data_IF_073685274715
#
_entry.id   IF_073685274715
#
_cell.length_a   1.000
_cell.length_b   1.000
_cell.length_c   1.000
_cell.angle_alpha   90.00
_cell.angle_beta   90.00
_cell.angle_gamma   90.00
#
_symmetry.space_group_name_H-M   'P 1'
#
loop_
_entity.id
_entity.type
_entity.pdbx_description
1 polymer ?
#
# COMPACT_ATOMS: atom_id res chain seq x y z
N UNK A 1 21.55 1.77 -19.49
CA UNK A 1 20.11 2.28 -18.12
C UNK A 1 19.90 0.66 -17.18
N UNK A 2 19.77 0.73 -16.31
CA UNK A 2 19.21 -0.09 -15.74
C UNK A 2 17.67 0.04 -15.46
N UNK A 3 17.01 -1.76 -15.52
CA UNK A 3 15.68 -1.68 -15.61
C UNK A 3 15.45 -1.85 -14.51
N UNK A 4 14.05 -1.59 -13.92
CA UNK A 4 13.44 -1.27 -12.49
C UNK A 4 13.96 -3.05 -12.19
N UNK A 5 13.65 -4.27 -12.84
CA UNK A 5 13.50 -5.64 -12.87
C UNK A 5 15.52 -5.26 -12.59
N UNK A 6 16.36 -5.34 -13.38
CA UNK A 6 17.79 -5.45 -12.76
C UNK A 6 18.13 -4.71 -11.43
N UNK A 7 17.38 -3.53 -10.52
CA UNK A 7 17.81 -2.53 -9.89
C UNK A 7 17.22 -3.52 -8.86
N UNK A 8 16.00 -4.34 -8.71
CA UNK A 8 15.32 -4.98 -7.44
C UNK A 8 16.17 -5.97 -7.32
N UNK A 9 16.88 -7.13 -8.42
CA UNK A 9 17.81 -8.37 -8.51
C UNK A 9 19.09 -7.84 -7.94
N UNK A 10 19.51 -6.79 -8.22
CA UNK A 10 20.94 -5.94 -7.56
C UNK A 10 21.00 -5.84 -6.53
N UNK A 11 19.53 -5.28 -5.96
CA UNK A 11 19.39 -4.21 -3.91
C UNK A 11 19.50 -6.23 -3.29
N UNK A 12 18.43 -7.01 -4.01
CA UNK A 12 18.25 -8.02 -3.32
C UNK A 12 19.58 -9.15 -3.24
N UNK A 13 20.22 -9.07 -3.62
CA UNK A 13 21.56 -9.72 -4.15
C UNK A 13 22.57 -8.63 -2.82
N UNK A 14 22.51 -7.88 -3.20
CA UNK A 14 23.78 -6.58 -2.04
C UNK A 14 23.33 -6.84 -0.83
N UNK A 15 21.87 -7.16 -0.35
CA UNK A 15 21.26 -7.55 0.88
C UNK A 15 21.67 -9.14 1.54
N UNK A 16 21.69 -10.18 0.43
CA UNK A 16 21.94 -11.26 0.82
C UNK A 16 23.37 -11.21 0.87
N UNK A 17 24.03 -10.41 0.59
CA UNK A 17 25.57 -10.79 0.81
C UNK A 17 26.03 -9.77 1.89
N UNK A 18 25.14 -8.85 2.39
CA UNK A 18 25.26 -7.86 3.50
C UNK A 18 24.86 -8.56 4.57
N UNK A 19 24.43 -9.48 4.89
CA UNK A 19 23.70 -10.11 6.15
C UNK A 19 24.46 -10.02 7.61
N UNK A 20 23.84 -9.38 8.83
CA UNK A 20 24.40 -9.69 9.93
C UNK A 20 23.32 -9.41 11.21
N UNK A 21 23.69 -10.68 12.02
CA UNK A 21 22.58 -11.01 12.89
C UNK A 21 22.57 -9.22 13.50
N UNK A 22 20.91 -9.42 13.99
CA UNK A 22 20.01 -7.73 14.24
C UNK A 22 19.24 -8.40 15.41
N UNK A 23 19.05 -6.95 16.23
CA UNK A 23 17.38 -6.65 16.85
C UNK A 23 16.32 -6.40 16.65
N UNK A 24 15.16 -6.42 16.53
CA UNK A 24 14.46 -5.95 16.27
C UNK A 24 13.66 -5.41 17.39
N UNK A 25 13.59 -3.97 17.17
CA UNK A 25 12.69 -3.30 17.89
C UNK A 25 11.42 -2.36 17.30
N UNK A 26 10.04 -2.44 17.83
CA UNK A 26 8.72 -2.04 16.74
C UNK A 26 8.41 -1.65 17.86
N UNK A 27 7.53 0.09 17.60
CA UNK A 27 6.28 0.56 18.07
C UNK A 27 5.75 1.09 16.93
N UNK A 28 4.51 1.61 17.76
CA UNK A 28 3.30 2.43 16.56
C UNK A 28 3.09 3.64 17.57
N UNK A 29 2.57 4.68 16.73
CA UNK A 29 2.15 5.78 17.30
C UNK A 29 1.43 6.37 16.71
N UNK A 30 -0.32 7.27 16.91
CA UNK A 30 -0.91 8.18 15.90
C UNK A 30 -0.37 9.43 15.37
N UNK A 31 -0.66 9.49 14.75
CA UNK A 31 0.32 10.29 13.32
C UNK A 31 -1.08 10.96 12.25
N UNK A 32 -1.98 11.47 13.27
CA UNK A 32 -3.11 12.23 12.03
C UNK A 32 -2.63 13.82 10.73
N UNK A 33 -1.33 14.31 11.58
CA UNK A 33 -1.13 15.62 11.02
C UNK A 33 -0.95 15.68 9.77
N UNK A 34 -0.25 14.71 9.34
CA UNK A 34 0.16 14.52 7.47
C UNK A 34 -1.02 14.28 6.46
N UNK A 35 -1.96 13.41 6.84
CA UNK A 35 -2.94 12.83 5.92
C UNK A 35 -4.35 12.99 6.07
N UNK A 36 -5.11 12.65 6.06
CA UNK A 36 -6.97 12.93 5.49
C UNK A 36 -7.21 11.83 4.55
N UNK A 37 -8.92 11.53 5.23
CA UNK A 37 -9.62 10.59 4.04
C UNK A 37 -9.77 11.89 2.84
N UNK A 38 -9.57 11.47 1.89
CA UNK A 38 -9.69 12.48 0.50
C UNK A 38 -10.99 12.70 0.07
N UNK A 39 -11.55 11.65 0.15
CA UNK A 39 -13.18 10.95 -0.23
C UNK A 39 -13.68 11.88 0.30
N UNK A 40 -14.26 12.32 1.52
CA UNK A 40 -15.29 12.57 2.66
C UNK A 40 -14.80 13.06 4.02
N UNK A 41 -14.62 14.19 4.11
CA UNK A 41 -14.22 14.53 5.37
C UNK A 41 -15.21 13.80 6.80
N UNK A 42 -14.43 13.56 7.78
CA UNK A 42 -14.67 12.44 8.71
C UNK A 42 -14.93 11.29 8.60
N UNK A 43 -14.57 10.98 7.81
CA UNK A 43 -14.29 9.46 7.85
C UNK A 43 -13.16 8.70 8.14
N UNK A 44 -12.97 7.55 8.34
CA UNK A 44 -12.11 6.98 9.51
C UNK A 44 -10.70 6.91 8.75
N UNK A 45 -9.50 7.24 9.04
CA UNK A 45 -8.28 6.34 8.08
C UNK A 45 -7.16 6.19 9.72
N UNK A 46 -6.49 5.51 9.03
CA UNK A 46 -5.76 4.70 9.27
C UNK A 46 -3.96 5.14 9.68
N UNK A 47 -4.60 6.51 10.84
CA UNK A 47 -3.34 7.56 10.99
C UNK A 47 -2.27 6.58 12.07
N UNK A 48 -2.13 5.03 12.22
CA UNK A 48 -1.12 4.11 12.57
C UNK A 48 0.24 4.98 11.60
N UNK A 49 1.61 5.17 12.89
CA UNK A 49 2.53 5.09 12.40
C UNK A 49 3.09 4.34 12.84
N UNK A 50 4.08 2.47 12.07
CA UNK A 50 4.70 1.77 12.55
C UNK A 50 6.13 1.93 12.23
N UNK A 51 7.08 1.65 13.19
CA UNK A 51 8.47 1.61 13.40
C UNK A 51 8.89 0.21 13.49
N UNK A 52 9.76 -0.61 12.22
CA UNK A 52 10.15 -1.58 12.88
C UNK A 52 11.75 -1.18 12.76
N UNK A 53 12.81 -1.04 13.79
CA UNK A 53 13.89 -0.58 13.72
C UNK A 53 14.88 -2.02 13.95
N UNK A 54 15.74 -3.04 12.99
CA UNK A 54 16.68 -3.50 12.91
C UNK A 54 17.91 -2.49 12.90
N UNK A 55 18.95 -3.24 14.80
CA UNK A 55 20.42 -2.87 14.91
C UNK A 55 21.20 -3.89 15.00
N UNK A 56 22.29 -3.93 14.65
CA UNK A 56 23.89 -4.99 14.69
C UNK A 56 23.25 -4.56 17.00
N UNK A 57 24.84 -5.84 16.58
CA UNK A 57 25.40 -6.10 18.33
C UNK A 57 26.29 -4.39 18.55
N UNK A 58 26.77 -4.19 17.42
CA UNK A 58 26.92 -2.32 18.42
C UNK A 58 25.73 -1.28 18.94
N UNK A 59 24.85 -1.87 18.39
CA UNK A 59 23.55 -1.08 18.34
C UNK A 59 23.74 0.18 17.40
N UNK A 60 24.12 -0.29 16.24
CA UNK A 60 24.18 0.40 15.05
C UNK A 60 23.31 0.05 13.92
N UNK A 61 22.34 1.03 13.40
CA UNK A 61 21.01 0.57 12.54
C UNK A 61 21.61 0.11 11.25
N UNK A 62 20.95 -0.90 10.90
CA UNK A 62 20.97 -1.43 9.73
C UNK A 62 19.88 -1.07 8.76
N UNK A 63 18.62 -1.53 9.53
CA UNK A 63 17.32 -1.15 8.49
C UNK A 63 16.45 -0.26 9.35
N UNK A 64 15.73 0.68 8.96
CA UNK A 64 14.58 1.21 9.50
C UNK A 64 13.03 0.55 8.42
N UNK A 65 12.29 0.23 8.89
CA UNK A 65 11.35 -0.10 7.97
C UNK A 65 9.80 1.04 9.02
N UNK A 66 9.22 1.77 8.10
CA UNK A 66 7.90 2.89 8.51
C UNK A 66 6.74 2.48 7.89
N UNK A 67 5.79 1.89 8.40
CA UNK A 67 4.47 1.64 7.84
C UNK A 67 3.29 3.15 8.27
N UNK A 68 2.60 3.36 7.16
CA UNK A 68 2.09 4.78 7.15
C UNK A 68 1.46 5.15 6.15
N UNK A 69 -0.31 4.84 6.38
CA UNK A 69 -1.29 4.90 5.08
C UNK A 69 -1.27 6.43 4.57
N UNK A 70 -0.41 6.96 3.39
CA UNK A 70 -1.07 8.12 2.64
C UNK A 70 -0.07 7.93 1.47
N UNK A 71 -0.98 8.27 0.21
CA UNK A 71 -0.79 8.31 -1.45
C UNK A 71 0.66 9.29 -1.13
N UNK A 72 1.47 9.01 -1.55
CA UNK A 72 3.11 10.05 -1.80
C UNK A 72 2.44 10.46 -3.53
N UNK A 73 1.47 11.75 -3.33
CA UNK A 73 0.69 12.44 -4.27
C UNK A 73 0.67 13.90 -3.66
N UNK A 74 1.60 14.47 -3.53
CA UNK A 74 1.99 15.87 -2.83
C UNK A 74 2.31 16.34 -4.32
N UNK A 75 3.29 15.85 -5.01
CA UNK A 75 3.57 16.42 -6.65
C UNK A 75 1.85 15.19 -7.66
N UNK A 76 1.48 16.27 -8.25
CA UNK A 76 0.42 16.34 -9.44
C UNK A 76 1.03 15.97 -10.51
N UNK A 77 0.22 15.75 -11.42
CA UNK A 77 0.35 15.69 -12.93
C UNK A 77 0.59 16.96 -13.61
N UNK A 78 1.03 18.08 -12.96
CA UNK A 78 1.89 18.84 -13.03
C UNK A 78 3.36 19.30 -13.09
N UNK A 79 3.80 18.10 -12.39
CA UNK A 79 5.37 18.24 -12.07
C UNK A 79 5.81 17.21 -13.47
N UNK A 80 7.03 17.53 -13.70
CA UNK A 80 7.46 16.67 -14.76
C UNK A 80 9.19 16.01 -14.25
N UNK A 81 9.06 16.23 -13.30
CA UNK A 81 10.48 15.64 -12.49
C UNK A 81 10.07 14.37 -11.51
N UNK A 82 11.40 13.71 -11.75
CA UNK A 82 11.51 12.36 -10.99
C UNK A 82 11.42 12.80 -9.74
N UNK A 83 10.97 11.69 -8.86
CA UNK A 83 10.39 12.50 -7.28
C UNK A 83 10.48 10.89 -6.83
N UNK A 84 10.62 10.88 -5.28
CA UNK A 84 10.71 9.41 -4.25
C UNK A 84 9.13 10.42 -3.58
N UNK A 85 8.76 11.23 -4.17
CA UNK A 85 7.90 12.01 -3.00
C UNK A 85 8.40 12.01 -1.46
N UNK A 86 7.20 12.13 -0.64
CA UNK A 86 7.20 12.49 0.93
C UNK A 86 8.08 11.27 1.27
N UNK A 87 7.79 10.00 0.82
CA UNK A 87 8.45 8.69 1.16
C UNK A 87 10.05 8.95 1.41
N UNK A 88 10.18 9.27 0.22
CA UNK A 88 12.13 9.47 -0.47
C UNK A 88 12.33 10.27 0.59
N UNK A 89 11.96 11.30 1.06
CA UNK A 89 12.81 12.72 2.21
C UNK A 89 12.40 12.11 3.40
N UNK A 90 11.19 11.14 3.73
CA UNK A 90 11.48 10.23 5.04
C UNK A 90 12.51 9.69 5.48
N UNK A 91 13.00 8.71 4.06
CA UNK A 91 13.59 7.71 4.14
C UNK A 91 15.06 8.51 4.79
N UNK A 92 15.50 9.32 3.56
CA UNK A 92 16.71 10.41 3.57
C UNK A 92 17.32 10.68 5.00
N UNK A 93 15.84 11.47 5.81
CA UNK A 93 15.79 11.88 7.22
C UNK A 93 16.52 10.63 8.07
N UNK A 94 15.72 9.38 7.92
CA UNK A 94 16.06 8.51 8.57
C UNK A 94 17.63 7.86 8.44
N UNK A 95 17.85 7.73 7.08
CA UNK A 95 19.13 7.09 6.86
C UNK A 95 20.37 8.41 7.66
N UNK A 96 20.40 9.44 7.04
CA UNK A 96 21.10 10.27 7.65
C UNK A 96 21.08 10.51 9.25
N UNK A 97 20.08 10.48 9.90
CA UNK A 97 20.32 10.21 11.62
C UNK A 97 20.73 8.69 12.06
N UNK A 98 20.30 7.78 11.29
CA UNK A 98 20.54 6.32 12.07
C UNK A 98 21.79 5.67 11.74
N UNK A 99 21.97 5.91 10.16
CA UNK A 99 22.47 5.37 9.24
C UNK A 99 21.72 3.67 8.49
N UNK A 100 22.22 2.55 8.05
CA UNK A 100 21.24 2.14 7.44
C UNK A 100 20.81 2.38 6.30
N UNK A 101 19.96 1.27 6.24
CA UNK A 101 18.59 1.50 5.01
C UNK A 101 17.05 1.77 5.37
N UNK A 102 16.46 2.43 5.16
CA UNK A 102 15.00 2.99 5.22
C UNK A 102 14.26 2.85 4.64
N UNK A 103 13.17 1.53 4.40
CA UNK A 103 12.20 1.70 3.79
C UNK A 103 10.39 2.03 4.13
N UNK A 104 10.16 2.62 3.30
CA UNK A 104 8.93 3.51 3.52
C UNK A 104 7.77 2.09 3.04
N UNK A 105 6.62 1.52 3.47
CA UNK A 105 5.79 1.22 3.80
C UNK A 105 4.34 1.87 3.61
N UNK A 106 3.75 1.71 2.72
CA UNK A 106 2.27 2.62 1.93
C UNK A 106 0.96 2.18 3.01
N UNK A 107 0.86 1.25 3.94
CA UNK A 107 -0.42 1.19 4.51
C UNK A 107 -1.24 1.10 3.63
N UNK A 108 -2.90 0.79 4.26
CA UNK A 108 -4.22 0.97 3.13
C UNK A 108 -4.34 2.67 2.83
N UNK A 109 -4.00 2.43 2.03
CA UNK A 109 -3.79 4.39 2.01
C UNK A 109 -4.74 4.58 0.46
N UNK A 110 -5.79 3.57 0.04
CA UNK A 110 -6.75 3.38 -0.83
C UNK A 110 -7.60 4.51 -0.98
N UNK A 111 -8.03 5.34 0.10
CA UNK A 111 -8.98 6.69 0.27
C UNK A 111 -8.24 7.85 1.02
N UNK A 112 -7.16 7.56 1.48
CA UNK A 112 -6.08 8.49 2.28
C UNK A 112 -5.26 9.44 1.00
N UNK A 113 -5.09 10.56 1.04
CA UNK A 113 -4.16 11.61 0.66
C UNK A 113 -3.42 12.49 1.84
N UNK A 114 -2.19 13.04 1.54
CA UNK A 114 -1.05 14.07 1.92
C UNK A 114 -2.34 15.11 2.41
N UNK A 115 -2.00 15.90 3.93
CA UNK A 115 -2.61 17.18 3.87
C UNK A 115 -1.88 18.33 2.87
N UNK A 116 -2.13 18.34 2.06
CA UNK A 116 -1.00 19.33 1.10
C UNK A 116 -1.85 20.41 0.56
N UNK A 117 -1.24 21.66 1.35
CA UNK A 117 -2.41 23.16 0.62
C UNK A 117 -1.32 23.29 -0.39
N UNK A 118 -0.47 22.85 -0.52
CA UNK A 118 0.70 23.74 -1.86
C UNK A 118 1.25 21.84 -2.22
N UNK A 119 1.60 22.55 -3.97
CA UNK A 119 2.01 21.05 -4.42
C UNK A 119 3.21 21.42 -5.44
N UNK A 120 4.56 21.12 -4.63
CA UNK A 120 5.58 21.24 -4.79
C UNK A 120 6.65 20.98 -4.18
N UNK A 121 8.05 20.65 -4.03
CA UNK A 121 8.80 19.85 -3.59
C UNK A 121 8.80 20.57 -2.00
N UNK A 122 8.82 22.08 -1.74
CA UNK A 122 9.08 22.34 -0.44
C UNK A 122 7.71 21.75 0.75
N UNK A 123 6.69 21.24 0.31
CA UNK A 123 5.54 20.74 0.76
C UNK A 123 6.14 19.22 1.13
N UNK A 124 6.55 18.43 0.18
CA UNK A 124 7.20 17.36 -0.10
C UNK A 124 7.91 17.43 1.21
N UNK A 125 9.45 17.88 1.30
CA UNK A 125 10.51 18.27 1.81
C UNK A 125 9.13 18.14 3.79
N UNK A 126 8.78 19.31 3.69
CA UNK A 126 7.98 19.58 5.08
C UNK A 126 7.07 18.28 5.67
N UNK A 127 6.44 17.73 4.45
CA UNK A 127 5.36 15.91 5.24
C UNK A 127 6.41 15.40 5.26
N UNK A 128 7.57 15.20 4.72
CA UNK A 128 8.21 13.71 4.92
C UNK A 128 9.54 14.23 6.20
N UNK A 129 9.41 14.85 6.36
CA UNK A 129 10.36 15.59 7.47
C UNK A 129 9.67 15.28 8.88
N UNK A 130 8.64 15.98 9.15
CA UNK A 130 7.18 16.15 9.50
C UNK A 130 7.08 14.59 10.51
N UNK A 131 7.33 13.69 9.02
CA UNK A 131 6.80 12.01 9.53
C UNK A 131 7.99 11.48 10.23
N UNK A 132 9.26 11.98 9.41
CA UNK A 132 10.37 11.30 10.02
C UNK A 132 10.63 12.17 11.27
N UNK A 133 10.21 13.42 11.45
CA UNK A 133 10.53 13.63 13.19
C UNK A 133 9.70 12.93 14.35
N UNK A 134 8.28 12.55 13.59
CA UNK A 134 7.43 11.41 14.77
C UNK A 134 7.62 10.25 14.90
N UNK A 135 8.63 9.44 13.24
CA UNK A 135 9.46 8.14 13.38
C UNK A 135 10.50 8.32 14.34
N UNK A 136 11.52 9.18 14.64
CA UNK A 136 12.27 9.45 15.02
C UNK A 136 12.50 9.47 16.69
N UNK A 137 11.09 10.35 17.06
CA UNK A 137 10.58 9.86 18.56
C UNK A 137 10.24 8.88 18.69
N UNK A 138 9.25 8.29 18.01
CA UNK A 138 9.01 6.53 18.39
C UNK A 138 10.58 6.03 18.62
N UNK A 139 11.47 6.10 17.42
CA UNK A 139 12.71 5.08 17.78
C UNK A 139 13.37 5.48 18.46
N UNK A 140 13.26 6.78 19.93
CA UNK A 140 13.96 6.60 21.20
C UNK A 140 13.58 5.52 22.36
N UNK A 141 12.31 5.40 22.17
CA UNK A 141 11.55 4.55 23.00
C UNK A 141 12.01 2.98 22.88
N UNK A 142 11.94 2.87 21.93
CA UNK A 142 12.20 1.10 21.36
C UNK A 142 13.14 0.63 21.85
N UNK A 143 12.33 -0.83 22.47
CA UNK A 143 12.91 -2.04 23.30
C UNK A 143 13.03 -3.26 22.36
N UNK A 144 14.09 -3.72 22.05
CA UNK A 144 15.14 -4.40 21.05
C UNK A 144 15.66 -5.93 21.88
N UNK A 145 14.93 -7.00 21.39
CA UNK A 145 14.98 -8.23 21.21
C UNK A 145 15.35 -8.93 19.77
N UNK A 146 15.61 -10.18 20.17
CA UNK A 146 16.43 -11.44 19.05
C UNK A 146 15.54 -11.57 18.50
N UNK A 147 15.75 -11.47 17.09
CA UNK A 147 14.81 -12.15 16.00
C UNK A 147 14.74 -13.30 15.78
N UNK A 148 13.61 -13.88 16.21
CA UNK A 148 13.77 -15.47 16.76
C UNK A 148 13.69 -16.59 15.47
N UNK A 149 13.67 -15.99 14.15
CA UNK A 149 13.61 -16.10 12.56
C UNK A 149 12.90 -15.83 11.57
N UNK A 150 12.70 -15.93 10.75
CA UNK A 150 11.88 -15.22 9.65
C UNK A 150 11.09 -16.05 8.77
N UNK A 151 9.77 -15.91 8.70
CA UNK A 151 8.58 -17.09 7.83
C UNK A 151 8.05 -16.38 6.90
N UNK A 152 7.29 -16.73 5.58
CA UNK A 152 6.74 -16.37 4.99
C UNK A 152 5.63 -17.48 3.94
N UNK A 153 4.53 -16.76 3.95
CA UNK A 153 3.31 -17.78 3.21
C UNK A 153 2.45 -17.25 2.51
N UNK A 154 1.44 -17.39 1.40
CA UNK A 154 0.98 -16.69 0.61
C UNK A 154 -0.22 -17.50 0.41
N UNK A 155 -1.40 -16.95 -0.07
CA UNK A 155 -2.30 -17.51 -0.35
C UNK A 155 -3.25 -16.87 -1.63
N UNK A 156 -3.87 -17.72 -2.59
CA UNK A 156 -3.90 -16.98 -3.48
C UNK A 156 -5.61 -17.11 -3.30
N UNK A 157 -6.48 -15.89 -3.40
CA UNK A 157 -8.03 -15.50 -2.67
C UNK A 157 -8.38 -15.55 -4.55
N UNK A 158 -9.15 -15.77 -4.82
CA UNK A 158 -10.07 -15.47 -5.61
C UNK A 158 -11.65 -14.36 -5.48
N UNK A 159 -11.42 -13.01 -5.81
CA UNK A 159 -12.19 -12.12 -5.15
C UNK A 159 -13.15 -11.71 -6.21
N UNK A 160 -13.93 -10.86 -6.14
CA UNK A 160 -15.40 -10.58 -6.97
C UNK A 160 -15.07 -9.04 -7.88
N UNK A 161 -15.56 -9.18 -8.81
CA UNK A 161 -15.77 -7.98 -9.73
C UNK A 161 -17.39 -7.59 -9.49
N UNK A 162 -17.59 -6.63 -9.55
CA UNK A 162 -18.86 -5.54 -9.60
C UNK A 162 -19.85 -6.59 -11.26
N UNK A 163 -21.15 -5.98 -11.08
CA UNK A 163 -21.76 -5.89 -12.55
C UNK A 163 -20.86 -5.71 -13.86
N UNK A 164 -20.48 -6.54 -14.46
CA UNK A 164 -19.74 -6.11 -15.87
C UNK A 164 -20.88 -5.94 -16.70
N UNK A 165 -20.58 -4.13 -17.32
CA UNK A 165 -21.74 -4.04 -18.58
C UNK A 165 -21.73 -4.84 -19.58
N UNK A 166 -22.58 -4.44 -20.33
CA UNK A 166 -23.28 -5.15 -21.58
C UNK A 166 -22.64 -4.63 -22.92
N UNK A 167 -22.64 -5.39 -23.68
CA UNK A 167 -22.23 -4.95 -24.85
C UNK A 167 -23.05 -3.38 -25.47
N UNK A 168 -24.23 -3.25 -25.13
CA UNK A 168 -24.64 -2.44 -25.15
C UNK A 168 -24.29 -1.33 -24.56
N UNK A 169 -24.33 -1.11 -23.41
CA UNK A 169 -23.51 0.03 -22.21
C UNK A 169 -21.94 0.65 -22.92
N UNK A 170 -21.50 -0.87 -23.24
CA UNK A 170 -20.18 -0.34 -23.39
C UNK A 170 -19.72 0.16 -25.01
N UNK A 171 -20.79 -0.08 -25.90
CA UNK A 171 -21.32 0.96 -27.53
C UNK A 171 -21.04 2.29 -27.00
N UNK A 172 -22.16 2.43 -25.73
CA UNK A 172 -22.66 3.65 -25.53
C UNK A 172 -22.06 4.05 -24.43
N UNK A 173 -20.78 3.52 -24.21
CA UNK A 173 -19.72 3.90 -23.20
C UNK A 173 -18.49 4.72 -24.48
N UNK A 174 -18.58 4.13 -25.23
CA UNK A 174 -17.53 4.33 -26.24
C UNK A 174 -17.85 5.51 -27.27
N UNK A 175 -19.02 5.96 -27.69
CA UNK A 175 -19.42 6.88 -28.11
C UNK A 175 -20.11 8.46 -27.43
N UNK A 176 -19.84 7.77 -26.28
CA UNK A 176 -20.80 8.78 -25.16
C UNK A 176 -19.75 8.81 -23.94
N UNK A 177 -19.11 8.63 -23.70
CA UNK A 177 -18.18 8.73 -22.38
C UNK A 177 -16.81 9.50 -22.36
N UNK A 178 -16.84 9.74 -21.37
CA UNK A 178 -15.89 11.09 -20.75
C UNK A 178 -14.46 10.79 -20.74
N UNK A 179 -13.34 11.50 -20.48
CA UNK A 179 -12.19 11.37 -19.98
C UNK A 179 -11.56 9.69 -20.97
N UNK A 180 -11.78 8.53 -20.45
CA UNK A 180 -10.94 7.80 -20.11
C UNK A 180 -12.04 6.61 -20.40
N UNK A 181 -13.12 6.67 -20.29
CA UNK A 181 -14.49 5.76 -20.71
C UNK A 181 -14.23 5.54 -22.43
N UNK A 182 -14.09 6.16 -22.81
CA UNK A 182 -14.41 5.71 -24.47
C UNK A 182 -13.52 4.82 -24.74
N UNK A 183 -12.00 4.89 -24.59
CA UNK A 183 -10.82 3.90 -24.64
C UNK A 183 -11.08 2.43 -23.87
N UNK A 184 -11.20 2.99 -22.96
CA UNK A 184 -11.09 1.63 -22.06
C UNK A 184 -12.83 0.65 -22.55
N UNK A 185 -13.98 1.36 -22.39
CA UNK A 185 -14.90 0.82 -23.94
C UNK A 185 -14.64 0.07 -25.06
N UNK A 186 -14.02 0.25 -25.44
CA UNK A 186 -13.25 0.05 -26.86
C UNK A 186 -12.57 -0.97 -26.70
N UNK A 187 -11.73 -0.99 -25.48
CA UNK A 187 -10.51 -1.91 -25.35
C UNK A 187 -11.51 -3.17 -24.83
N UNK A 188 -12.55 -3.06 -24.56
CA UNK A 188 -13.83 -4.28 -23.58
C UNK A 188 -14.42 -4.62 -24.96
N UNK A 189 -14.69 -3.83 -25.67
CA UNK A 189 -15.21 -4.57 -27.02
C UNK A 189 -14.30 -5.52 -27.58
N UNK A 190 -13.57 -5.26 -28.06
CA UNK A 190 -12.56 -5.86 -28.64
C UNK A 190 -12.03 -7.06 -28.52
N UNK A 191 -11.92 -6.95 -27.10
CA UNK A 191 -11.49 -8.31 -26.37
C UNK A 191 -12.75 -9.20 -26.11
N UNK A 192 -13.77 -8.54 -26.23
CA UNK A 192 -15.16 -9.94 -26.60
C UNK A 192 -14.98 -9.96 -27.59
N UNK A 193 -14.96 -9.30 -28.68
CA UNK A 193 -14.52 -9.23 -30.13
C UNK A 193 -13.72 -10.59 -30.70
N UNK A 194 -12.54 -10.37 -29.81
CA UNK A 194 -11.77 -11.42 -30.56
C UNK A 194 -11.11 -13.05 -29.45
N UNK A 195 -12.82 -13.23 -28.78
CA UNK A 195 -13.09 -14.50 -28.05
C UNK A 195 -12.44 -14.01 -27.02
N UNK A 196 -12.18 -13.58 -26.03
CA UNK A 196 -11.22 -12.81 -24.60
C UNK A 196 -12.54 -13.84 -23.30
N UNK A 197 -12.36 -14.17 -22.47
CA UNK A 197 -13.07 -14.67 -21.37
C UNK A 197 -13.46 -13.22 -20.81
N UNK A 198 -14.49 -13.18 -20.08
CA UNK A 198 -15.27 -12.03 -19.00
C UNK A 198 -14.80 -12.39 -18.20
N UNK A 199 -13.94 -11.78 -17.18
CA UNK A 199 -13.29 -11.79 -16.11
C UNK A 199 -14.64 -11.51 -15.23
N UNK A 200 -14.57 -12.30 -14.56
CA UNK A 200 -15.86 -12.40 -13.26
C UNK A 200 -15.19 -12.13 -12.09
N UNK A 201 -14.03 -12.68 -11.92
CA UNK A 201 -13.38 -13.20 -10.72
C UNK A 201 -11.79 -12.64 -10.88
N UNK A 202 -10.95 -12.08 -10.06
CA UNK A 202 -9.89 -12.14 -10.24
C UNK A 202 -8.99 -12.81 -8.71
N UNK A 203 -8.30 -13.65 -9.47
CA UNK A 203 -7.35 -14.44 -8.45
C UNK A 203 -6.12 -13.53 -8.34
N UNK A 204 -6.00 -13.05 -6.63
CA UNK A 204 -4.92 -12.13 -6.13
C UNK A 204 -4.04 -12.88 -5.25
N UNK A 205 -3.03 -12.74 -4.98
CA UNK A 205 -1.95 -12.78 -3.89
C UNK A 205 -2.13 -12.10 -2.98
N UNK A 206 -2.20 -12.55 -1.29
CA UNK A 206 -2.26 -12.10 -0.23
C UNK A 206 -0.90 -12.88 0.26
N UNK A 207 0.36 -12.21 1.43
CA UNK A 207 1.24 -12.60 1.35
C UNK A 207 1.65 -12.09 3.03
N UNK A 208 2.20 -13.23 3.89
CA UNK A 208 2.41 -12.88 5.19
C UNK A 208 4.05 -13.19 5.62
N UNK A 209 4.74 -12.32 5.62
CA UNK A 209 5.78 -12.46 6.38
C UNK A 209 6.12 -12.23 7.69
N UNK A 210 6.56 -13.04 8.19
CA UNK A 210 7.07 -13.38 9.96
C UNK A 210 8.91 -13.02 10.14
N UNK A 211 8.96 -11.34 10.65
CA UNK A 211 9.83 -11.10 11.59
C UNK A 211 10.38 -11.45 12.90
N UNK A 212 11.07 -12.47 13.20
CA UNK A 212 10.60 -12.57 14.63
C UNK A 212 9.00 -12.67 14.98
N UNK A 213 8.46 -12.10 15.84
CA UNK A 213 7.16 -11.80 16.45
C UNK A 213 6.63 -10.25 15.71
N UNK A 214 7.23 -9.49 14.85
CA UNK A 214 6.98 -8.74 13.78
C UNK A 214 6.19 -9.59 12.91
N UNK A 215 4.74 -9.34 12.39
CA UNK A 215 4.55 -9.37 11.04
C UNK A 215 4.01 -8.69 10.06
N UNK A 216 4.37 -8.66 8.63
CA UNK A 216 4.19 -7.66 7.38
C UNK A 216 2.55 -8.55 6.92
N UNK A 217 2.12 -7.92 6.40
CA UNK A 217 0.81 -8.22 6.05
C UNK A 217 0.35 -7.43 4.40
N UNK A 218 0.89 -8.30 3.76
CA UNK A 218 1.25 -7.91 1.95
C UNK A 218 0.08 -7.94 1.29
N UNK A 219 -0.29 -6.76 0.68
CA UNK A 219 -1.66 -6.77 -0.08
C UNK A 219 -1.75 -6.28 -1.60
N UNK A 220 -2.31 -7.00 -2.91
CA UNK A 220 -2.08 -6.64 -3.91
C UNK A 220 -2.59 -5.32 -4.69
N UNK A 221 -2.93 -4.36 -3.84
CA UNK A 221 -3.65 -3.45 -4.41
C UNK A 221 -4.10 -2.21 -2.90
N UNK A 222 -4.92 -1.44 -3.49
CA UNK A 222 -4.86 -0.83 -2.68
C UNK A 222 -6.28 -0.41 -1.37
N UNK A 223 -6.50 -1.32 -0.26
CA UNK A 223 -7.25 -1.26 0.64
C UNK A 223 -7.31 -0.32 1.03
N UNK A 224 -8.48 0.90 1.60
CA UNK A 224 -8.75 1.96 2.16
C UNK A 224 -9.12 1.30 3.51
N UNK A 225 -8.16 2.79 4.46
CA UNK A 225 -7.54 3.22 5.47
C UNK A 225 -8.70 2.10 6.63
N UNK A 226 -10.11 1.87 6.70
CA UNK A 226 -10.53 1.51 7.10
C UNK A 226 -10.68 0.02 7.45
N UNK A 227 -10.11 -0.51 6.31
CA UNK A 227 -9.57 -1.90 5.98
C UNK A 227 -8.46 -2.32 7.12
N UNK A 228 -7.48 -0.84 7.20
CA UNK A 228 -6.24 -1.14 7.94
C UNK A 228 -6.04 -1.11 9.30
N UNK A 229 -7.32 -0.31 10.00
CA UNK A 229 -8.10 -0.17 11.37
C UNK A 229 -8.45 -1.42 11.60
N UNK A 230 -9.41 -2.27 10.97
CA UNK A 230 -9.84 -3.49 11.03
C UNK A 230 -8.91 -4.79 11.16
N UNK A 231 -7.88 -4.93 10.29
CA UNK A 231 -6.80 -5.71 10.38
C UNK A 231 -5.87 -5.24 11.90
N UNK A 232 -5.88 -4.47 12.33
CA UNK A 232 -5.09 -4.18 13.21
C UNK A 232 -5.68 -4.36 14.39
N UNK A 233 -7.23 -4.24 14.43
CA UNK A 233 -7.46 -4.63 15.47
C UNK A 233 -8.24 -6.12 16.01
N UNK A 234 -7.98 -6.61 14.87
CA UNK A 234 -8.54 -8.55 14.54
C UNK A 234 -6.35 -8.58 14.91
N UNK A 235 -5.76 -7.87 14.99
CA UNK A 235 -4.65 -8.38 15.21
C UNK A 235 -4.02 -8.86 16.03
N UNK A 236 -3.30 -9.88 16.68
CA UNK A 236 -2.96 -10.24 17.95
C UNK A 236 -1.33 -9.30 18.44
N UNK A 237 -1.07 -8.87 19.69
CA UNK A 237 -0.21 -8.13 20.20
C UNK A 237 0.35 -6.56 19.48
N UNK A 238 -0.45 -6.13 18.68
CA UNK A 238 0.06 -5.10 18.19
C UNK A 238 1.24 -4.74 16.77
N UNK A 239 1.99 -5.90 16.78
CA UNK A 239 2.89 -5.91 15.81
C UNK A 239 2.42 -6.47 14.69
N UNK A 240 2.05 -5.72 13.29
CA UNK A 240 1.94 -5.62 12.34
C UNK A 240 1.90 -4.75 11.50
N UNK A 241 2.67 -4.33 10.54
CA UNK A 241 3.22 -3.67 9.35
C UNK A 241 2.00 -4.05 8.39
N UNK A 242 1.15 -2.61 7.55
CA UNK A 242 0.86 -3.36 6.37
C UNK A 242 1.40 -2.99 5.19
N UNK A 243 1.91 -3.60 4.08
CA UNK A 243 1.97 -3.50 2.86
C UNK A 243 1.27 -3.59 1.65
N UNK A 244 0.71 -2.16 0.64
CA UNK A 244 0.03 -2.54 -0.08
C UNK A 244 0.51 -2.32 -1.62
N UNK A 245 0.02 -2.62 -2.20
CA UNK A 245 0.65 -2.87 -3.85
C UNK A 245 1.95 -3.88 -4.14
N UNK A 246 1.46 -4.92 -2.77
CA UNK A 246 2.63 -5.34 -3.27
C UNK A 246 2.49 -7.02 -3.84
N UNK A 247 3.62 -7.30 -4.43
CA UNK A 247 3.44 -7.62 -5.72
C UNK A 247 2.49 -8.24 -6.99
N UNK A 248 1.91 -6.88 -6.78
CA UNK A 248 0.32 -6.61 -8.09
C UNK A 248 0.10 -5.55 -8.00
N UNK A 249 -0.51 -5.07 -9.10
CA UNK A 249 -1.10 -3.81 -9.08
C UNK A 249 -2.83 -4.14 -9.27
N UNK A 250 -3.64 -4.42 -8.30
CA UNK A 250 -4.92 -4.69 -8.46
C UNK A 250 -6.20 -4.11 -8.50
N UNK A 251 -5.76 -2.90 -8.70
CA UNK A 251 -6.83 -1.82 -8.47
C UNK A 251 -7.53 -0.86 -6.74
N UNK A 252 -8.25 -0.22 -6.51
CA UNK A 252 -8.59 -0.11 -4.96
C UNK A 252 -9.58 -1.17 -4.63
N UNK A 253 -9.36 -1.53 -3.05
CA UNK A 253 -10.72 -2.79 -2.07
C UNK A 253 -11.59 -1.44 -1.21
N UNK A 254 -12.35 -0.69 -1.65
CA UNK A 254 -13.40 -0.03 -1.27
C UNK A 254 -13.50 -0.68 0.41
N UNK A 255 -14.05 -0.01 1.40
CA UNK A 255 -15.06 -0.77 2.41
C UNK A 255 -16.09 -0.47 1.95
N UNK A 256 -17.20 -0.93 2.72
CA UNK A 256 -18.59 -1.31 2.74
C UNK A 256 -19.41 0.28 2.42
N UNK A 257 -18.94 1.27 3.09
CA UNK A 257 -19.60 2.60 3.36
C UNK A 257 -18.80 3.19 1.95
N UNK A 258 -17.65 3.01 1.79
CA UNK A 258 -16.45 3.55 0.48
C UNK A 258 -17.25 3.10 -0.60
N UNK A 259 -17.76 1.55 -0.88
CA UNK A 259 -18.44 1.11 -1.70
C UNK A 259 -19.57 2.12 -2.22
N UNK A 260 -20.37 2.37 -1.08
CA UNK A 260 -21.47 2.75 -0.83
C UNK A 260 -21.74 4.15 -1.50
N UNK A 261 -20.43 5.06 -0.69
CA UNK A 261 -20.18 6.35 -1.32
C UNK A 261 -19.57 6.04 -2.52
N UNK A 262 -19.80 5.41 -3.87
CA UNK A 262 -18.97 5.20 -4.76
C UNK A 262 -17.94 6.63 -5.33
N UNK A 263 -16.82 6.49 -5.07
CA UNK A 263 -15.95 7.68 -6.14
C UNK A 263 -14.94 7.51 -7.06
N UNK A 264 -14.20 8.24 -7.23
CA UNK A 264 -13.06 7.67 -8.40
C UNK A 264 -12.27 6.37 -8.40
N UNK A 265 -12.03 5.89 -6.54
CA UNK A 265 -11.75 4.38 -6.37
C UNK A 265 -12.55 3.41 -7.03
N UNK A 266 -13.62 3.56 -6.88
CA UNK A 266 -14.58 2.73 -6.60
C UNK A 266 -15.61 2.74 -8.30
N UNK A 267 -15.81 3.60 -9.06
CA UNK A 267 -16.40 3.79 -10.25
C UNK A 267 -15.53 4.24 -11.52
N UNK A 268 -14.48 4.70 -10.80
CA UNK A 268 -13.26 5.36 -12.44
C UNK A 268 -12.54 4.86 -12.60
N UNK A 269 -11.27 4.39 -10.95
CA UNK A 269 -9.69 4.07 -11.62
C UNK A 269 -9.69 2.55 -12.38
N UNK A 270 -10.42 1.22 -11.69
CA UNK A 270 -10.33 0.69 -12.75
C UNK A 270 -10.41 0.59 -14.17
N UNK A 271 -11.31 1.89 -14.59
CA UNK A 271 -11.32 1.94 -16.08
C UNK A 271 -9.65 2.32 -16.86
N UNK A 272 -8.82 2.31 -16.08
CA UNK A 272 -7.38 3.04 -16.44
C UNK A 272 -7.08 1.70 -16.72
N UNK A 273 -7.21 0.79 -16.03
CA UNK A 273 -6.61 -1.01 -16.53
C UNK A 273 -8.04 -1.44 -16.96
N UNK A 274 -6.94 -1.76 -18.42
CA UNK A 274 -8.18 -2.32 -19.45
C UNK A 274 -8.34 -4.09 -18.82
N UNK A 275 -7.42 -4.49 -18.28
CA UNK A 275 -7.59 -6.08 -17.81
C UNK A 275 -9.47 -6.29 -17.36
N UNK A 276 -9.34 -5.13 -16.61
CA UNK A 276 -10.59 -5.28 -15.70
C UNK A 276 -12.17 -4.54 -16.32
N UNK A 277 -13.06 -5.55 -16.19
CA UNK A 277 -14.19 -5.45 -16.69
C UNK A 277 -15.02 -4.40 -15.95
N UNK A 278 -15.25 -4.40 -14.80
CA UNK A 278 -15.62 -3.87 -13.74
C UNK A 278 -14.73 -3.72 -12.45
N UNK A 279 -15.34 -2.92 -11.14
CA UNK A 279 -14.82 -2.42 -10.09
C UNK A 279 -14.65 -3.41 -8.92
N UNK A 280 -13.44 -3.93 -8.33
CA UNK A 280 -13.33 -5.22 -7.16
C UNK A 280 -14.61 -4.21 -6.42
N UNK A 281 -15.58 -5.37 -5.71
CA UNK A 281 -16.46 -4.86 -4.86
C UNK A 281 -15.93 -4.89 -3.26
N UNK A 282 -16.93 -4.60 -2.39
CA UNK A 282 -16.58 -4.09 -0.86
C UNK A 282 -16.11 -5.48 -0.37
N UNK A 283 -16.79 -6.93 -0.53
CA UNK A 283 -16.19 -8.23 -0.16
C UNK A 283 -15.07 -8.92 -0.90
N UNK A 284 -14.57 -8.34 -1.67
CA UNK A 284 -13.13 -8.33 -2.07
C UNK A 284 -12.25 -7.72 -1.04
N UNK A 285 -11.79 -6.63 -0.63
CA UNK A 285 -11.32 -6.30 0.86
C UNK A 285 -11.34 -7.14 1.75
N UNK A 286 -12.86 -7.26 2.26
CA UNK A 286 -13.32 -8.33 2.99
C UNK A 286 -12.10 -9.71 3.18
N UNK A 287 -12.08 -10.72 1.81
CA UNK A 287 -11.87 -11.72 1.56
C UNK A 287 -9.95 -11.72 1.61
N UNK A 288 -9.40 -10.97 1.29
CA UNK A 288 -8.33 -10.21 1.24
C UNK A 288 -8.33 -9.94 2.67
N UNK A 289 -8.66 -9.40 3.34
CA UNK A 289 -8.18 -9.04 5.26
C UNK A 289 -8.58 -10.38 5.71
N UNK A 290 -9.52 -11.33 5.34
CA UNK A 290 -9.87 -12.14 6.06
C UNK A 290 -8.50 -13.21 5.70
N UNK A 291 -8.24 -13.38 4.89
CA UNK A 291 -7.31 -14.50 4.43
C UNK A 291 -5.49 -14.01 5.06
N UNK A 292 -5.15 -12.64 5.08
CA UNK A 292 -4.53 -12.43 6.02
C UNK A 292 -4.85 -12.38 7.47
N UNK A 293 -5.39 -12.47 8.12
CA UNK A 293 -5.94 -12.95 9.54
C UNK A 293 -6.06 -14.54 9.77
N UNK A 294 -6.45 -14.87 8.55
CA UNK A 294 -6.09 -16.40 8.42
C UNK A 294 -4.60 -17.09 8.86
N UNK A 295 -3.96 -16.59 8.24
CA UNK A 295 -2.49 -16.65 8.31
C UNK A 295 -1.71 -16.64 9.61
N UNK A 296 -2.52 -16.11 10.66
CA UNK A 296 -1.42 -15.50 12.30
C UNK A 296 -2.25 -16.68 12.77
N UNK A 297 -3.72 -17.58 12.63
CA UNK A 297 -4.40 -18.76 13.56
C UNK A 297 -3.75 -19.64 13.14
N UNK A 298 -3.16 -20.18 12.23
CA UNK A 298 -1.72 -20.98 12.13
C UNK A 298 -0.42 -20.88 12.64
N UNK A 299 -0.09 -20.13 13.73
CA UNK A 299 0.94 -20.15 14.39
C UNK A 299 0.72 -19.99 15.83
#
# INVERSE_FOLDING_TARGET
MVTVTEGIVSVVSQAADSRVPVKLGYGQVQEPEFHHNRRNEGQPIDSTLGLARFVDKAGATVAAWVDYACHPTILTGKNFYWSTDFPGVLCEELEDTWGGVAAFFNGCLGDVGPYRPEQNFAEVAKIGEGIAGTTQTLGEGLTYSEVSGTSGESVRVKVPLDEIPTEEELKELAETGGGYEPAWASDQLEMRASGGEIVMEVDLEVQGICVGDLFLACFPGQLFGSWGIELRERWPNERVMLVNQANAHAGYFPSKIGWDLGGYEVRSAFKFNSDLPAPMTWEAGQKLVDAAVGMVGGK
#
